data_IF_253144081013
#
_entry.id   IF_253144081013
#
_cell.length_a   1.000
_cell.length_b   1.000
_cell.length_c   1.000
_cell.angle_alpha   90.00
_cell.angle_beta   90.00
_cell.angle_gamma   90.00
#
_symmetry.space_group_name_H-M   'P 1'
#
loop_
_entity.id
_entity.type
_entity.pdbx_description
1 polymer ?
#
# COMPACT_ATOMS: atom_id res chain seq x y z
N UNK A 1 -12.13 1.77 -1.45
CA UNK A 1 -11.27 0.63 -1.95
C UNK A 1 -10.29 -0.05 -0.69
N UNK A 2 -10.48 -1.68 -1.33
CA UNK A 2 -9.68 -2.35 -0.26
C UNK A 2 -7.94 -2.82 -0.91
N UNK A 3 -7.14 -2.69 -0.42
CA UNK A 3 -6.10 -3.04 -0.65
C UNK A 3 -5.20 -3.97 0.05
N UNK A 4 -4.54 -5.06 -0.60
CA UNK A 4 -3.85 -5.88 0.04
C UNK A 4 -2.45 -5.83 -0.31
N UNK A 5 -1.90 -5.36 0.81
CA UNK A 5 -0.26 -5.54 0.63
C UNK A 5 0.22 -6.60 1.20
N UNK A 6 1.39 -7.39 0.10
CA UNK A 6 1.98 -8.38 0.96
C UNK A 6 3.47 -7.59 0.88
N UNK A 7 4.17 -8.27 2.08
CA UNK A 7 5.72 -8.05 2.36
C UNK A 7 6.63 -9.48 1.32
N UNK A 8 7.07 -8.52 0.50
CA UNK A 8 7.95 -9.36 -0.65
C UNK A 8 9.43 -8.98 0.11
N UNK A 9 9.79 -8.56 0.56
CA UNK A 9 11.02 -8.02 1.32
C UNK A 9 11.79 -9.52 2.29
N UNK A 10 12.54 -9.39 2.03
CA UNK A 10 13.31 -10.81 3.11
C UNK A 10 13.18 -10.25 4.84
N UNK A 11 12.43 -9.38 5.21
CA UNK A 11 12.26 -8.41 6.04
C UNK A 11 11.34 -7.72 7.09
N UNK A 12 11.34 -7.61 8.23
CA UNK A 12 10.12 -7.21 8.50
C UNK A 12 9.91 -5.67 8.24
N UNK A 13 8.60 -4.97 8.11
CA UNK A 13 8.58 -3.40 7.95
C UNK A 13 7.70 -3.29 8.63
N UNK A 14 8.06 -1.97 9.12
CA UNK A 14 7.89 -1.65 9.96
C UNK A 14 6.81 -0.05 10.24
N UNK A 15 5.66 0.82 10.42
CA UNK A 15 5.26 2.23 10.31
C UNK A 15 4.87 2.09 8.70
N UNK A 16 4.18 1.63 8.28
CA UNK A 16 3.69 1.53 7.35
C UNK A 16 2.74 2.71 7.06
N UNK A 17 2.90 3.67 6.61
CA UNK A 17 1.79 4.51 6.34
C UNK A 17 1.37 5.03 4.77
N UNK A 18 -0.02 4.61 4.58
CA UNK A 18 -1.09 4.79 3.47
C UNK A 18 -1.19 5.86 3.05
N UNK A 19 -0.62 6.68 2.13
CA UNK A 19 -1.01 8.12 2.00
C UNK A 19 -1.77 8.58 0.78
N UNK A 20 -2.81 9.45 0.49
CA UNK A 20 -3.63 10.09 -0.32
C UNK A 20 -4.60 8.94 -0.80
N UNK A 21 -5.84 9.76 -0.85
CA UNK A 21 -7.58 9.61 -0.70
C UNK A 21 -7.51 10.01 0.69
N UNK A 22 -8.08 8.52 1.35
CA UNK A 22 -8.25 8.41 2.95
C UNK A 22 -7.38 7.85 3.75
N UNK A 23 -6.68 7.53 3.13
CA UNK A 23 -5.15 7.06 3.84
C UNK A 23 -5.37 5.76 5.06
N UNK A 24 -4.38 5.11 5.27
CA UNK A 24 -4.31 4.10 6.04
C UNK A 24 -3.06 3.95 6.63
N UNK A 25 -3.19 2.87 7.81
CA UNK A 25 -1.51 2.84 8.79
C UNK A 25 -1.63 1.21 8.99
N UNK A 26 -0.43 0.38 8.65
CA UNK A 26 -0.36 -1.07 9.03
C UNK A 26 0.85 -0.79 9.74
N UNK A 27 1.20 -1.06 11.25
CA UNK A 27 1.90 -0.91 12.21
C UNK A 27 3.34 -2.43 12.20
N UNK A 28 3.11 -3.13 11.28
CA UNK A 28 4.17 -3.87 11.18
C UNK A 28 3.97 -5.06 10.39
N UNK A 29 4.54 -5.38 9.12
CA UNK A 29 4.20 -6.83 8.69
C UNK A 29 5.24 -7.38 8.16
N UNK A 30 5.06 -8.77 8.55
CA UNK A 30 6.29 -9.70 8.34
C UNK A 30 6.72 -10.44 7.19
N UNK A 31 7.54 -10.29 6.82
CA UNK A 31 8.65 -10.98 5.70
C UNK A 31 6.97 -12.22 5.10
N UNK A 32 6.71 -12.21 4.16
CA UNK A 32 5.61 -12.69 3.51
C UNK A 32 4.52 -12.88 4.16
N UNK A 33 3.90 -11.95 5.10
CA UNK A 33 2.78 -11.61 5.19
C UNK A 33 2.22 -10.63 4.67
N UNK A 34 0.63 -10.76 4.61
CA UNK A 34 -0.26 -10.08 4.24
C UNK A 34 -1.49 -9.28 4.60
N UNK A 35 -1.70 -8.32 4.51
CA UNK A 35 -2.99 -7.26 5.36
C UNK A 35 -3.89 -6.70 4.44
N UNK A 36 -4.72 -6.85 4.47
CA UNK A 36 -5.96 -6.06 3.52
C UNK A 36 -6.21 -4.86 4.60
N UNK A 37 -6.48 -3.69 3.82
CA UNK A 37 -6.69 -2.17 4.45
C UNK A 37 -7.65 -1.76 3.43
N UNK A 38 -8.46 -1.01 4.18
CA UNK A 38 -9.68 -0.19 3.52
C UNK A 38 -9.12 1.31 3.57
N UNK A 39 -8.87 1.39 2.19
CA UNK A 39 -8.62 3.30 1.92
C UNK A 39 -10.05 3.66 1.09
N UNK A 40 -10.69 4.64 1.99
CA UNK A 40 -11.55 5.54 0.95
C UNK A 40 -11.27 6.60 0.17
N UNK A 41 -12.05 6.18 -0.69
CA UNK A 41 -12.23 7.28 -2.12
C UNK A 41 -12.56 8.25 -2.00
N UNK A 42 -12.04 9.37 -1.70
CA UNK A 42 -12.89 10.64 -1.76
C UNK A 42 -13.05 11.39 -2.79
N UNK A 43 -11.75 10.93 -4.05
CA UNK A 43 -12.35 11.64 -5.35
C UNK A 43 -10.96 11.70 -6.14
N UNK A 44 -10.91 11.79 -6.95
CA UNK A 44 -9.38 11.84 -7.72
C UNK A 44 -8.28 12.10 -6.67
N UNK A 45 -7.22 10.78 -6.92
CA UNK A 45 -6.30 11.06 -6.04
C UNK A 45 -5.20 9.77 -6.54
N UNK A 46 -3.96 9.73 -5.50
CA UNK A 46 -3.03 8.83 -5.79
C UNK A 46 -2.78 8.69 -4.54
N UNK A 47 -2.27 6.87 -4.56
CA UNK A 47 -1.97 6.11 -3.62
C UNK A 47 -0.51 6.30 -3.47
N UNK A 48 0.13 6.08 -2.72
CA UNK A 48 1.19 5.47 -1.87
C UNK A 48 1.76 5.10 -0.59
N UNK A 49 3.02 4.22 -0.20
CA UNK A 49 2.90 4.23 0.87
C UNK A 49 4.50 4.60 1.26
N UNK A 50 4.41 4.90 2.63
CA UNK A 50 6.16 5.12 3.30
C UNK A 50 6.12 4.00 4.34
N UNK A 51 6.97 3.49 4.65
CA UNK A 51 7.18 2.22 5.47
C UNK A 51 9.37 2.91 5.88
N UNK A 52 9.22 1.83 7.25
CA UNK A 52 10.78 1.35 7.57
C UNK A 52 11.27 0.14 6.91
N UNK A 53 12.13 -0.18 6.20
CA UNK A 53 12.41 -1.13 5.88
C UNK A 53 14.16 -1.37 6.78
N UNK A 54 14.41 -2.03 7.92
CA UNK A 54 15.86 -2.58 8.16
C UNK A 54 16.49 -0.91 9.11
N UNK A 55 15.30 0.16 9.43
CA UNK A 55 15.52 1.59 9.84
C UNK A 55 15.63 2.35 8.97
N UNK A 56 15.17 2.06 7.46
CA UNK A 56 15.65 3.04 6.57
C UNK A 56 14.43 3.52 5.75
N UNK A 57 14.14 4.77 5.82
CA UNK A 57 12.55 5.27 5.42
C UNK A 57 12.59 4.53 3.67
N UNK A 58 11.30 4.09 3.28
CA UNK A 58 11.21 3.99 1.89
C UNK A 58 9.74 4.60 1.25
N UNK A 59 9.83 4.55 0.24
CA UNK A 59 8.58 5.21 -0.32
C UNK A 59 7.91 4.10 -1.59
N UNK A 60 7.06 3.69 -1.75
CA UNK A 60 6.58 3.63 -2.95
C UNK A 60 5.30 3.67 -3.56
N UNK A 61 5.24 4.14 -4.67
CA UNK A 61 3.69 4.27 -5.57
C UNK A 61 3.22 3.15 -5.48
N UNK A 62 1.76 2.83 -4.92
CA UNK A 62 0.64 1.91 -5.05
C UNK A 62 -0.25 1.87 -6.48
N UNK A 63 -0.48 3.34 -6.13
CA UNK A 63 -1.89 3.91 -7.66
C UNK A 63 -1.55 5.09 -7.73
N UNK A 64 -0.79 5.24 -9.24
CA UNK A 64 -0.69 6.79 -9.66
C UNK A 64 -1.46 7.51 -10.05
N UNK A 65 -3.14 6.93 -10.23
CA UNK A 65 -4.39 7.49 -9.84
C UNK A 65 -5.60 6.74 -9.95
N UNK A 66 -6.34 7.05 -9.07
CA UNK A 66 -7.76 6.71 -8.72
C UNK A 66 -8.71 7.27 -8.84
N UNK A 67 -9.64 7.47 -9.07
CA UNK A 67 -11.04 7.96 -8.76
C UNK A 67 -12.33 6.59 -8.11
N UNK A 68 -13.02 7.64 -8.08
CA UNK A 68 -14.39 6.69 -7.22
C UNK A 68 -15.06 5.92 -8.15
N UNK A 69 -14.53 5.78 -9.15
CA UNK A 69 -15.71 4.56 -10.33
C UNK A 69 -14.25 3.70 -10.36
N UNK A 70 -13.21 3.99 -10.16
CA UNK A 70 -12.56 2.91 -10.51
C UNK A 70 -12.41 1.28 -9.40
N UNK A 71 -11.77 0.45 -9.72
CA UNK A 71 -11.94 -1.29 -9.26
C UNK A 71 -12.13 -1.26 -7.47
N UNK A 72 -12.94 -1.85 -7.04
CA UNK A 72 -12.62 -2.29 -5.61
C UNK A 72 -12.02 -2.21 -4.82
N UNK A 73 -11.15 -3.19 -5.65
CA UNK A 73 -9.75 -3.98 -4.46
C UNK A 73 -8.48 -3.90 -5.96
N UNK A 74 -7.74 -4.04 -4.94
CA UNK A 74 -6.23 -4.30 -5.20
C UNK A 74 -5.26 -5.04 -4.87
N UNK A 75 -3.98 -4.92 -5.06
CA UNK A 75 -2.83 -6.00 -4.43
C UNK A 75 -1.38 -4.94 -4.65
N UNK A 76 -1.09 -4.78 -3.35
CA UNK A 76 0.63 -4.32 -3.69
C UNK A 76 1.69 -4.99 -2.60
N UNK A 77 2.68 -5.39 -4.00
CA UNK A 77 3.69 -6.14 -3.16
C UNK A 77 4.61 -5.01 -2.76
N UNK A 78 4.83 -5.07 -1.43
CA UNK A 78 6.04 -4.55 -1.09
C UNK A 78 7.30 -4.46 -1.40
N UNK A 79 8.33 -3.58 -2.12
CA UNK A 79 9.45 -4.33 -1.86
C UNK A 79 9.42 -5.28 -3.39
N UNK A 80 8.28 -5.23 -4.32
CA UNK A 80 8.68 -6.15 -5.56
C UNK A 80 7.76 -5.75 -6.38
N UNK A 81 7.67 -5.97 -7.49
CA UNK A 81 7.26 -5.98 -8.84
C UNK A 81 5.75 -5.92 -8.88
N UNK A 82 4.40 -4.78 -9.31
CA UNK A 82 3.39 -4.35 -9.42
C UNK A 82 2.99 -4.13 -10.38
N UNK A 83 1.74 -4.79 -10.84
CA UNK A 83 0.80 -4.08 -12.02
C UNK A 83 -0.14 -2.99 -11.36
N UNK A 84 -0.65 -2.03 -11.76
CA UNK A 84 -1.69 -1.64 -11.58
C UNK A 84 -2.96 -2.37 -12.19
N UNK A 85 -4.04 -2.54 -11.27
CA UNK A 85 -4.82 -3.37 -11.76
C UNK A 85 -6.53 -2.42 -10.85
N UNK A 86 -7.25 -2.18 -12.51
CA UNK A 86 -8.37 -1.57 -11.60
C UNK A 86 -9.52 -1.78 -12.34
#
# INVERSE_FOLDING_TARGET
MRITFTNTAPITLTNIHIVGCGGAHIDKLESGESETVWVEITGDCSIGIDYLSGGQKKKESVASYVTSTMGQKMKHNIGGENKEQF
#
